data_IF_377865466141
#
_entry.id   IF_377865466141
#
_cell.length_a   1.000
_cell.length_b   1.000
_cell.length_c   1.000
_cell.angle_alpha   90.00
_cell.angle_beta   90.00
_cell.angle_gamma   90.00
#
_symmetry.space_group_name_H-M   'P 1'
#
loop_
_entity.id
_entity.type
_entity.pdbx_description
1 polymer ?
#
# COMPACT_ATOMS: atom_id res chain seq x y z
N UNK A 1 -6.70 10.15 4.82
CA UNK A 1 -7.85 8.92 4.26
C UNK A 1 -7.94 8.32 5.80
N UNK A 2 -9.12 7.61 6.25
CA UNK A 2 -8.99 6.94 7.48
C UNK A 2 -9.81 5.26 7.00
N UNK A 3 -9.31 3.98 7.43
CA UNK A 3 -9.98 3.10 7.33
C UNK A 3 -10.88 2.67 8.34
N UNK A 4 -11.92 2.41 8.26
CA UNK A 4 -13.09 1.83 8.86
C UNK A 4 -13.46 0.28 8.46
N UNK A 5 -13.49 -1.03 9.28
CA UNK A 5 -13.81 -2.02 8.68
C UNK A 5 -15.55 -1.84 9.42
N UNK A 6 -16.35 -2.51 8.58
CA UNK A 6 -17.75 -2.77 9.23
C UNK A 6 -17.73 -4.32 8.81
N UNK A 7 -18.54 -5.23 9.56
CA UNK A 7 -19.28 -6.43 9.55
C UNK A 7 -19.73 -6.60 7.80
N UNK A 8 -19.81 -7.31 7.16
CA UNK A 8 -19.80 -7.82 5.55
C UNK A 8 -21.46 -8.62 5.53
N UNK A 9 -22.29 -8.71 5.64
CA UNK A 9 -23.37 -9.29 5.48
C UNK A 9 -23.36 -10.14 4.18
N UNK A 10 -22.50 -10.46 3.51
CA UNK A 10 -22.62 -11.15 2.50
C UNK A 10 -22.44 -12.79 2.90
N UNK A 11 -22.60 -13.86 1.76
CA UNK A 11 -22.48 -15.10 1.88
C UNK A 11 -21.41 -15.72 2.40
N UNK A 12 -20.55 -15.05 2.99
CA UNK A 12 -19.14 -15.87 3.64
C UNK A 12 -18.88 -15.60 4.77
N UNK A 13 -19.48 -14.36 5.01
CA UNK A 13 -19.44 -13.25 6.64
C UNK A 13 -18.12 -13.21 6.50
N UNK A 14 -17.55 -12.14 5.77
CA UNK A 14 -16.36 -11.25 5.92
C UNK A 14 -16.55 -9.76 6.39
N UNK A 15 -15.22 -9.64 6.45
CA UNK A 15 -15.04 -8.02 7.46
C UNK A 15 -14.98 -6.66 5.82
N UNK A 16 -15.58 -6.30 5.75
CA UNK A 16 -15.50 -5.29 4.47
C UNK A 16 -14.95 -3.80 5.29
N UNK A 17 -14.28 -3.78 4.26
CA UNK A 17 -13.11 -2.42 4.61
C UNK A 17 -13.44 -1.35 3.88
N UNK A 18 -13.95 0.00 4.31
CA UNK A 18 -14.39 1.22 3.18
C UNK A 18 -13.61 2.11 3.40
N UNK A 19 -13.15 2.92 2.16
CA UNK A 19 -11.89 4.52 2.44
C UNK A 19 -12.89 5.26 2.73
N UNK A 20 -12.64 5.71 3.84
CA UNK A 20 -13.01 7.05 4.24
C UNK A 20 -12.43 8.29 4.22
N UNK A 21 -12.95 9.73 4.52
CA UNK A 21 -12.04 10.66 4.37
C UNK A 21 -13.02 11.67 5.24
N UNK A 22 -11.90 12.69 5.56
CA UNK A 22 -12.16 13.74 6.48
C UNK A 22 -11.88 15.04 5.66
N UNK A 23 -12.60 16.35 5.34
CA UNK A 23 -12.47 17.70 5.14
C UNK A 23 -12.05 18.66 5.81
N UNK A 24 -11.38 19.77 6.02
CA UNK A 24 -10.99 20.88 6.93
C UNK A 24 -10.78 21.81 6.09
N UNK A 25 -10.98 22.76 6.66
CA UNK A 25 -10.64 24.40 5.48
C UNK A 25 -9.51 24.87 5.93
N UNK A 26 -8.88 24.77 7.05
CA UNK A 26 -7.49 25.07 7.10
C UNK A 26 -6.53 23.95 7.85
N UNK A 27 -6.22 22.78 7.66
CA UNK A 27 -5.75 21.55 8.25
C UNK A 27 -5.84 21.67 9.66
N UNK A 28 -6.23 22.52 10.71
CA UNK A 28 -5.89 22.41 11.63
C UNK A 28 -7.23 22.39 12.69
N UNK A 29 -8.33 23.10 12.54
CA UNK A 29 -9.53 22.54 12.70
C UNK A 29 -10.86 21.95 11.38
N UNK A 30 -12.02 21.98 12.31
CA UNK A 30 -12.83 22.41 11.45
C UNK A 30 -13.18 21.03 10.72
N UNK A 31 -12.61 19.95 11.09
CA UNK A 31 -12.37 18.74 10.44
C UNK A 31 -14.05 17.72 10.48
N UNK A 32 -14.16 17.25 8.72
CA UNK A 32 -15.84 17.32 9.25
C UNK A 32 -15.52 15.96 8.24
N UNK A 33 -16.27 14.62 8.64
CA UNK A 33 -15.93 13.11 8.11
C UNK A 33 -16.96 13.57 6.33
N UNK A 34 -16.57 12.66 5.83
CA UNK A 34 -17.43 12.86 4.23
C UNK A 34 -18.66 12.13 4.51
N UNK A 35 -19.83 11.49 4.43
CA UNK A 35 -20.60 10.83 5.17
C UNK A 35 -20.67 9.65 3.93
N UNK A 36 -20.21 9.73 2.69
CA UNK A 36 -20.21 8.33 2.21
C UNK A 36 -18.68 8.08 1.99
N UNK A 37 -17.86 6.42 2.14
CA UNK A 37 -17.03 6.18 1.88
C UNK A 37 -16.48 6.78 0.73
N UNK A 38 -15.01 7.10 0.32
CA UNK A 38 -14.44 7.43 -0.76
C UNK A 38 -14.99 6.11 -1.62
N UNK A 39 -14.71 5.42 -1.17
CA UNK A 39 -14.52 3.74 -2.16
C UNK A 39 -16.15 3.33 -2.01
N UNK A 40 -16.88 2.25 -2.79
CA UNK A 40 -17.48 1.59 -2.55
C UNK A 40 -16.88 -0.17 -2.60
N UNK A 41 -15.76 -0.54 -2.50
CA UNK A 41 -15.44 -1.64 -2.56
C UNK A 41 -14.31 -1.97 -1.55
N UNK A 42 -13.64 -3.06 -1.34
CA UNK A 42 -12.62 -3.73 -0.24
C UNK A 42 -11.94 -3.27 -0.34
N UNK A 43 -10.94 -2.55 0.37
CA UNK A 43 -9.69 -1.92 0.18
C UNK A 43 -9.03 -2.23 1.41
N UNK A 44 -8.08 -2.34 1.22
CA UNK A 44 -6.67 -2.81 2.55
C UNK A 44 -5.86 -2.14 2.52
N UNK A 45 -5.45 -1.21 3.48
CA UNK A 45 -4.31 0.25 3.63
C UNK A 45 -5.00 0.96 2.06
N UNK A 46 -4.46 2.39 1.92
CA UNK A 46 -4.16 3.26 1.00
C UNK A 46 -3.59 4.05 1.84
N UNK A 47 -3.01 4.95 0.61
CA UNK A 47 -2.17 6.56 0.91
C UNK A 47 -2.76 7.29 -0.38
N UNK A 48 -3.28 8.31 0.45
CA UNK A 48 -3.29 9.44 -1.41
C UNK A 48 -1.78 9.73 -1.16
N UNK A 49 -1.25 9.76 -2.39
CA UNK A 49 0.20 9.82 -2.49
C UNK A 49 -0.02 11.44 -2.91
N UNK A 50 -0.70 11.61 -3.44
CA UNK A 50 -0.66 13.40 -4.20
C UNK A 50 -2.12 13.51 -5.18
N UNK A 51 -1.71 14.58 -5.84
CA UNK A 51 -2.24 15.32 -6.93
C UNK A 51 -1.40 15.77 -7.89
N UNK A 52 -1.87 15.47 -9.14
CA UNK A 52 -0.88 15.69 -10.38
C UNK A 52 -1.68 16.67 -11.28
N UNK A 53 -0.85 17.60 -10.99
CA UNK A 53 -1.37 18.94 -11.84
C UNK A 53 -1.31 18.58 -13.28
N UNK A 54 -0.40 17.52 -13.64
CA UNK A 54 -0.20 17.40 -15.27
C UNK A 54 -1.85 16.79 -15.93
N UNK A 55 -2.43 16.32 -15.10
CA UNK A 55 -3.74 14.95 -15.47
C UNK A 55 -4.99 15.97 -14.48
N UNK A 56 -4.92 16.89 -14.13
CA UNK A 56 -5.60 17.24 -13.12
C UNK A 56 -6.28 16.58 -11.90
N UNK A 57 -5.60 15.36 -11.59
CA UNK A 57 -6.17 14.26 -10.72
C UNK A 57 -5.87 14.31 -9.23
N UNK A 58 -6.25 13.64 -8.20
CA UNK A 58 -5.70 13.12 -7.00
C UNK A 58 -5.45 10.96 -7.45
N UNK A 59 -4.24 11.05 -6.87
CA UNK A 59 -3.43 9.20 -7.07
C UNK A 59 -3.77 8.88 -5.74
N UNK A 60 -4.17 7.49 -5.58
CA UNK A 60 -3.91 6.94 -4.07
C UNK A 60 -3.42 5.62 -4.84
N UNK A 61 -2.35 5.16 -4.14
CA UNK A 61 -1.87 3.52 -4.08
C UNK A 61 -3.00 2.68 -2.82
N UNK A 62 -3.55 2.08 -3.51
CA UNK A 62 -4.67 1.10 -2.85
C UNK A 62 -3.43 -0.43 -2.74
N UNK A 63 -4.31 -0.81 -1.82
CA UNK A 63 -4.31 -2.66 -1.67
C UNK A 63 -5.53 -3.22 -2.16
N UNK A 64 -5.57 -3.61 -2.93
CA UNK A 64 -6.75 -4.14 -3.90
C UNK A 64 -6.62 -5.63 -3.32
N UNK A 65 -7.72 -5.82 -2.59
CA UNK A 65 -7.97 -7.49 -2.28
C UNK A 65 -8.49 -8.79 -3.08
N UNK A 66 -7.83 -9.67 -3.99
CA UNK A 66 -8.70 -10.87 -5.01
C UNK A 66 -8.00 -10.71 -6.01
N UNK A 67 -6.82 -9.50 -6.38
CA UNK A 67 -6.95 -9.19 -7.77
C UNK A 67 -5.59 -9.61 -8.32
N UNK A 68 -5.11 -10.98 -7.87
CA UNK A 68 -3.67 -11.71 -8.26
C UNK A 68 -4.35 -12.20 -9.55
N UNK A 69 -4.19 -12.14 -10.79
CA UNK A 69 -4.22 -13.65 -11.52
C UNK A 69 -4.27 -14.75 -11.70
N UNK A 70 -4.36 -15.49 -11.72
CA UNK A 70 -3.88 -17.01 -11.43
C UNK A 70 -3.23 -17.43 -10.14
N UNK A 71 -3.74 -17.28 -8.97
CA UNK A 71 -3.23 -17.14 -7.53
C UNK A 71 -3.35 -18.41 -7.31
N UNK A 72 -2.31 -19.70 -6.93
CA UNK A 72 -2.87 -20.89 -6.39
C UNK A 72 -3.05 -20.69 -5.38
N UNK A 73 -4.50 -21.38 -5.51
CA UNK A 73 -5.09 -21.39 -4.12
C UNK A 73 -4.84 -22.19 -3.51
N UNK A 74 -4.73 -21.69 -1.64
CA UNK A 74 -4.03 -22.36 -0.78
C UNK A 74 -3.15 -22.00 0.38
N UNK A 75 -2.46 -21.19 -0.14
CA UNK A 75 -1.23 -20.65 0.64
C UNK A 75 -2.07 -20.06 1.81
N UNK A 76 -2.30 -20.57 2.97
CA UNK A 76 -2.37 -20.25 4.35
C UNK A 76 -2.01 -19.92 5.32
N UNK A 77 -1.92 -18.59 6.36
CA UNK A 77 -1.34 -18.80 7.74
C UNK A 77 -2.68 -19.23 8.33
N UNK A 78 -2.73 -20.55 8.67
CA UNK A 78 -3.47 -21.42 9.69
C UNK A 78 -4.28 -20.94 10.69
N UNK A 79 -5.10 -19.69 10.27
CA UNK A 79 -5.72 -19.41 11.52
C UNK A 79 -7.49 -19.16 10.71
N UNK A 80 -7.88 -19.14 9.62
CA UNK A 80 -8.91 -18.97 9.08
C UNK A 80 -8.44 -19.72 7.71
N UNK A 81 -9.38 -20.74 7.12
CA UNK A 81 -9.35 -21.20 6.01
C UNK A 81 -9.74 -20.29 4.34
N UNK A 82 -9.59 -18.66 4.63
CA UNK A 82 -9.82 -18.03 3.64
C UNK A 82 -8.82 -17.72 2.79
N UNK A 83 -9.57 -18.25 1.47
CA UNK A 83 -8.60 -18.08 0.64
C UNK A 83 -7.57 -17.11 0.69
N UNK A 84 -6.24 -17.18 0.50
CA UNK A 84 -5.21 -16.15 0.53
C UNK A 84 -5.15 -15.77 -0.70
N UNK A 85 -5.75 -15.08 -0.80
CA UNK A 85 -5.39 -13.92 -1.64
C UNK A 85 -4.53 -12.72 -2.05
N UNK A 86 -3.30 -13.18 -2.63
CA UNK A 86 -2.19 -12.25 -2.41
C UNK A 86 -2.36 -11.06 -2.45
N UNK A 87 -1.56 -10.04 -1.24
CA UNK A 87 -1.90 -8.64 -1.57
C UNK A 87 -1.02 -7.91 -2.62
N UNK A 88 -1.60 -7.52 -3.35
CA UNK A 88 -0.84 -6.21 -4.50
C UNK A 88 -1.07 -5.29 -4.69
N UNK A 89 -0.20 -4.38 -5.42
CA UNK A 89 -0.23 -3.01 -5.46
C UNK A 89 -1.32 -2.52 -6.63
N UNK A 90 -2.36 -1.14 -6.37
CA UNK A 90 -2.67 -0.55 -7.67
C UNK A 90 -2.71 0.75 -7.55
N UNK A 91 -3.16 1.52 -8.52
CA UNK A 91 -3.34 3.39 -8.28
C UNK A 91 -4.61 2.98 -8.73
N UNK A 92 -5.47 4.20 -7.75
CA UNK A 92 -6.64 5.03 -8.39
C UNK A 92 -6.27 6.58 -8.76
N UNK A 93 -7.57 6.79 -9.53
CA UNK A 93 -6.90 8.04 -9.87
C UNK A 93 -8.74 9.16 -9.92
N UNK A 94 -8.68 10.03 -9.43
CA UNK A 94 -10.18 10.47 -9.88
C UNK A 94 -10.11 12.30 -9.71
N UNK A 95 -10.63 13.05 -10.37
CA UNK A 95 -11.17 14.43 -10.19
C UNK A 95 -11.46 14.44 -9.25
N UNK A 96 -12.20 13.79 -9.07
CA UNK A 96 -13.16 14.01 -7.94
C UNK A 96 -12.89 12.96 -5.87
N UNK A 97 -12.10 14.29 -5.60
CA UNK A 97 -11.83 13.54 -4.51
C UNK A 97 -12.64 12.69 -3.59
N UNK A 98 -14.04 12.62 -3.42
CA UNK A 98 -14.42 12.29 -3.09
C UNK A 98 -15.25 11.06 -3.41
N UNK A 99 -15.17 10.41 -4.88
CA UNK A 99 -15.39 9.28 -5.84
C UNK A 99 -13.61 8.47 -6.00
N UNK A 100 -13.58 7.32 -5.77
CA UNK A 100 -12.77 6.77 -5.82
C UNK A 100 -12.84 5.49 -6.95
N UNK A 101 -12.69 5.26 -8.04
CA UNK A 101 -13.10 4.24 -8.77
C UNK A 101 -11.71 2.94 -8.40
N UNK A 102 -12.34 1.12 -8.51
CA UNK A 102 -11.24 0.48 -8.24
C UNK A 102 -9.77 0.79 -8.75
N UNK A 103 -9.23 0.59 -7.76
CA UNK A 103 -7.77 0.32 -8.25
C UNK A 103 -7.05 -1.04 -9.38
N UNK A 104 -6.29 0.23 -10.50
CA UNK A 104 -5.71 -0.69 -11.45
C UNK A 104 -4.17 -1.51 -11.05
N UNK A 105 -3.95 -2.23 -11.22
CA UNK A 105 -3.29 -3.17 -10.44
C UNK A 105 -1.87 -2.83 -11.05
N UNK A 106 -0.74 -2.25 -10.61
CA UNK A 106 0.60 -1.88 -10.68
C UNK A 106 1.66 -2.27 -10.65
N UNK A 107 1.58 -3.08 -9.30
CA UNK A 107 2.47 -4.24 -9.48
C UNK A 107 2.07 -5.61 -8.40
N UNK A 108 2.37 -6.88 -8.57
CA UNK A 108 2.32 -8.24 -8.10
C UNK A 108 3.31 -8.95 -7.29
N UNK A 109 3.03 -9.64 -6.68
CA UNK A 109 4.36 -10.56 -6.67
C UNK A 109 4.14 -11.75 -8.21
N UNK A 110 5.39 -11.60 -8.82
CA UNK A 110 5.57 -12.32 -9.96
C UNK A 110 6.40 -13.70 -9.89
N UNK A 111 6.80 -14.37 -11.18
CA UNK A 111 7.33 -15.48 -10.46
C UNK A 111 8.84 -15.50 -10.75
N UNK A 112 9.23 -14.43 -10.53
CA UNK A 112 11.06 -14.10 -9.76
C UNK A 112 10.44 -14.17 -7.99
N UNK A 113 9.21 -13.71 -7.57
CA UNK A 113 8.83 -13.80 -6.09
C UNK A 113 8.91 -15.44 -5.70
N UNK A 114 9.38 -15.31 -4.46
CA UNK A 114 8.48 -16.18 -3.98
C UNK A 114 7.53 -16.53 -3.50
N UNK A 115 6.83 -18.00 -3.59
CA UNK A 115 4.94 -18.27 -3.38
C UNK A 115 4.58 -17.81 -2.50
N UNK A 116 5.34 -18.03 -1.25
CA UNK A 116 4.83 -17.44 0.05
C UNK A 116 5.02 -15.89 0.48
N UNK A 117 5.25 -14.95 -0.70
CA UNK A 117 4.95 -13.65 -0.20
C UNK A 117 4.07 -12.51 -0.59
N UNK A 118 3.52 -11.19 -0.38
CA UNK A 118 2.74 -10.79 -0.80
C UNK A 118 3.23 -9.19 -0.37
N UNK A 119 2.62 -8.35 -1.15
CA UNK A 119 3.11 -6.77 -1.21
C UNK A 119 1.80 -6.45 0.40
N UNK A 120 2.43 -6.09 1.03
CA UNK A 120 1.73 -5.85 2.46
C UNK A 120 0.97 -4.19 2.33
N UNK A 121 1.70 -3.35 1.97
CA UNK A 121 1.47 -1.90 1.89
C UNK A 121 2.66 -1.28 0.56
N UNK A 122 2.63 -0.13 0.38
CA UNK A 122 3.14 0.72 -0.83
C UNK A 122 3.23 2.29 -0.20
N UNK A 123 4.63 2.52 0.05
CA UNK A 123 4.68 3.79 0.79
C UNK A 123 5.47 4.55 -0.68
N UNK A 124 4.89 5.46 -1.35
CA UNK A 124 5.38 5.71 -2.76
C UNK A 124 5.56 7.33 -2.15
N UNK A 125 6.64 7.84 -2.80
CA UNK A 125 7.36 9.01 -2.65
C UNK A 125 7.78 9.59 -3.71
N UNK A 126 7.87 11.15 -4.22
CA UNK A 126 8.24 11.63 -4.96
C UNK A 126 9.92 10.74 -4.77
N UNK A 127 11.17 10.43 -6.24
CA UNK A 127 12.13 10.51 -5.96
C UNK A 127 12.95 12.02 -5.32
N UNK A 128 14.32 12.21 -4.53
CA UNK A 128 14.73 13.13 -4.48
C UNK A 128 15.61 14.00 -5.90
N UNK A 129 14.89 15.46 -6.28
CA UNK A 129 15.71 16.16 -7.12
C UNK A 129 15.51 15.58 -8.68
N UNK A 130 14.22 14.79 -8.45
CA UNK A 130 13.83 14.26 -9.86
C UNK A 130 12.10 14.44 -10.36
N UNK A 131 11.67 14.97 -10.80
CA UNK A 131 10.24 15.10 -11.12
C UNK A 131 9.39 13.67 -12.15
N UNK A 132 10.67 13.63 -12.81
CA UNK A 132 10.42 12.14 -13.66
C UNK A 132 10.50 10.83 -13.17
N UNK A 133 10.76 10.69 -11.66
CA UNK A 133 11.03 9.55 -10.97
C UNK A 133 10.15 9.46 -9.89
N UNK A 134 9.58 7.88 -9.43
CA UNK A 134 8.87 7.86 -8.13
C UNK A 134 9.84 6.76 -7.57
N UNK A 135 9.94 6.78 -6.68
CA UNK A 135 10.21 5.85 -5.43
C UNK A 135 8.90 5.12 -4.62
N UNK A 136 8.74 3.85 -3.98
CA UNK A 136 8.06 3.21 -3.33
C UNK A 136 8.65 2.82 -2.02
N UNK A 137 9.00 2.98 -1.09
CA UNK A 137 8.90 1.11 -0.40
C UNK A 137 7.58 0.33 -0.34
N UNK A 138 8.42 -1.10 -0.43
CA UNK A 138 7.18 -2.06 -0.51
C UNK A 138 7.63 -2.97 0.43
N UNK A 139 6.68 -3.32 1.73
CA UNK A 139 6.88 -4.34 2.54
C UNK A 139 6.96 -5.38 1.86
N UNK A 140 7.72 -5.98 2.49
CA UNK A 140 7.38 -7.75 1.71
C UNK A 140 6.60 -8.73 2.98
N UNK A 141 6.10 -9.49 3.02
CA UNK A 141 5.24 -9.83 4.10
C UNK A 141 5.21 -11.21 3.63
N UNK A 142 5.66 -12.08 4.01
CA UNK A 142 6.53 -14.00 3.87
C UNK A 142 5.15 -14.50 5.00
N UNK A 143 4.41 -15.28 4.10
CA UNK A 143 3.52 -16.01 4.93
C UNK A 143 3.86 -17.18 5.85
N UNK A 144 4.54 -17.26 5.08
CA UNK A 144 5.64 -19.07 6.04
C UNK A 144 5.91 -18.71 7.33
N UNK A 145 6.39 -17.54 7.64
CA UNK A 145 7.12 -16.91 8.76
C UNK A 145 6.34 -15.91 9.68
N UNK A 146 5.46 -15.35 9.18
CA UNK A 146 5.16 -14.29 9.57
C UNK A 146 5.59 -12.78 9.33
N UNK A 147 7.28 -12.89 8.60
CA UNK A 147 8.18 -11.67 9.06
C UNK A 147 7.76 -10.69 7.85
N UNK A 148 7.83 -9.50 7.86
CA UNK A 148 8.01 -8.43 6.97
C UNK A 148 9.29 -7.68 6.77
N UNK A 149 9.81 -7.45 5.77
CA UNK A 149 10.74 -6.98 5.11
C UNK A 149 10.48 -5.38 4.08
N UNK A 150 11.30 -4.94 4.00
CA UNK A 150 10.75 -3.60 3.19
C UNK A 150 11.83 -3.92 2.27
N UNK A 151 11.33 -3.85 0.83
CA UNK A 151 11.98 -3.64 -1.01
C UNK A 151 11.79 -2.00 -1.08
N UNK A 152 12.77 -1.89 -2.34
CA UNK A 152 11.86 -0.87 -2.96
C UNK A 152 11.84 -0.97 -4.66
N UNK A 153 11.05 0.28 -5.04
CA UNK A 153 10.30 0.05 -6.51
C UNK A 153 10.98 1.62 -7.02
N UNK A 154 11.03 1.67 -7.93
CA UNK A 154 11.09 2.71 -9.05
C UNK A 154 10.33 2.48 -9.96
N UNK A 155 10.24 3.90 -10.62
CA UNK A 155 8.33 4.12 -11.63
C UNK A 155 8.97 5.76 -12.75
N UNK A 156 9.13 5.71 -13.63
CA UNK A 156 8.65 6.63 -14.42
C UNK A 156 7.38 7.67 -14.54
N UNK A 157 6.20 6.63 -14.23
CA UNK A 157 5.20 7.03 -14.88
C UNK A 157 3.98 7.05 -13.63
N UNK A 158 4.69 6.21 -12.44
CA UNK A 158 4.23 5.81 -11.77
C UNK A 158 2.92 4.63 -11.63
N UNK A 159 2.90 4.08 -12.85
CA UNK A 159 2.18 2.92 -13.21
C UNK A 159 2.35 1.57 -13.21
N UNK A 160 3.99 1.36 -14.19
CA UNK A 160 4.75 0.46 -14.55
C UNK A 160 6.34 0.58 -13.05
N UNK A 161 6.33 -0.21 -12.59
CA UNK A 161 7.48 -0.51 -11.32
C UNK A 161 8.23 -1.49 -11.59
N UNK A 162 9.59 -0.94 -11.47
CA UNK A 162 10.67 -2.17 -11.56
C UNK A 162 10.98 -2.13 -10.04
N UNK A 163 11.59 -3.69 -9.63
CA UNK A 163 12.12 -3.59 -8.27
C UNK A 163 13.42 -4.43 -8.47
N UNK A 164 14.71 -3.44 -8.50
CA UNK A 164 16.24 -3.87 -9.19
C UNK A 164 16.63 -5.00 -8.54
N UNK A 165 16.41 -5.18 -7.11
CA UNK A 165 17.02 -6.22 -6.85
C UNK A 165 16.35 -7.76 -6.22
N UNK A 166 15.10 -7.19 -5.66
CA UNK A 166 14.17 -8.15 -5.51
C UNK A 166 14.47 -7.99 -3.93
N UNK A 167 15.61 -7.61 -3.35
CA UNK A 167 16.17 -7.98 -1.82
C UNK A 167 15.61 -6.95 -0.94
N UNK A 168 15.81 -7.19 0.55
CA UNK A 168 15.40 -6.06 1.47
C UNK A 168 16.11 -4.96 0.97
N UNK A 169 15.22 -3.73 1.26
CA UNK A 169 16.26 -2.53 1.32
C UNK A 169 16.52 -2.08 2.79
N UNK A 170 15.52 -2.91 3.46
CA UNK A 170 15.62 -2.40 5.21
C UNK A 170 15.17 -3.60 5.28
N UNK A 171 16.24 -4.54 6.58
CA UNK A 171 16.35 -6.30 6.59
C UNK A 171 15.56 -6.07 8.27
N UNK A 172 15.20 -7.21 8.45
CA UNK A 172 15.13 -7.08 9.79
C UNK A 172 16.28 -7.01 10.03
N UNK A 173 16.40 -7.31 11.77
CA UNK A 173 16.86 -7.49 13.11
C UNK A 173 17.53 -8.70 13.63
N UNK A 174 18.63 -9.02 13.90
CA UNK A 174 18.82 -10.34 14.47
C UNK A 174 18.01 -10.66 15.86
N UNK A 175 17.56 -12.16 15.58
CA UNK A 175 16.67 -12.22 16.98
C UNK A 175 17.39 -11.50 18.19
N UNK A 176 16.28 -11.11 19.17
CA UNK A 176 16.14 -10.58 20.30
C UNK A 176 16.44 -9.19 20.07
N UNK A 177 16.22 -8.49 18.95
CA UNK A 177 16.63 -7.28 18.56
C UNK A 177 15.57 -6.09 18.70
N UNK A 178 14.35 -7.15 18.59
CA UNK A 178 12.83 -6.31 18.88
C UNK A 178 12.57 -5.77 17.17
N UNK A 179 13.43 -6.17 16.01
CA UNK A 179 13.19 -5.42 14.69
C UNK A 179 13.25 -6.88 13.82
N UNK A 180 13.11 -8.31 14.65
CA UNK A 180 13.13 -9.58 14.12
C UNK A 180 11.51 -9.76 13.47
N UNK A 181 10.85 -9.35 13.74
CA UNK A 181 9.24 -9.37 12.90
C UNK A 181 8.86 -9.05 11.98
N UNK A 182 8.30 -7.30 11.97
CA UNK A 182 8.09 -6.86 10.89
C UNK A 182 8.75 -5.76 10.95
N UNK A 183 8.83 -5.08 9.37
CA UNK A 183 9.56 -3.45 9.83
C UNK A 183 8.86 -2.89 8.61
N UNK A 184 8.01 -1.95 9.06
CA UNK A 184 7.26 -0.93 7.90
C UNK A 184 8.47 0.43 8.10
N UNK A 185 8.00 0.98 6.90
CA UNK A 185 8.74 2.14 6.53
C UNK A 185 7.73 3.22 6.25
N UNK A 186 8.02 4.54 6.42
CA UNK A 186 7.29 5.88 6.00
C UNK A 186 7.81 6.56 4.96
N UNK A 187 7.29 7.50 4.52
CA UNK A 187 7.93 8.20 3.54
C UNK A 187 9.23 9.09 3.70
N UNK A 188 9.70 9.02 2.76
CA UNK A 188 11.04 9.83 2.64
C UNK A 188 10.77 11.45 3.33
N UNK A 189 12.02 11.58 4.01
CA UNK A 189 11.83 13.19 4.53
C UNK A 189 13.58 13.92 3.83
N UNK A 190 13.35 15.13 3.53
CA UNK A 190 14.63 15.74 3.84
C UNK A 190 14.67 16.42 5.40
N UNK A 191 15.89 15.93 5.60
CA UNK A 191 16.55 16.60 7.26
C UNK A 191 17.24 17.69 6.92
N UNK A 192 17.23 18.46 8.06
CA UNK A 192 17.91 19.88 7.98
C UNK A 192 19.61 20.11 7.45
N UNK A 193 20.16 18.82 7.80
CA UNK A 193 21.53 18.68 7.20
C UNK A 193 21.78 18.48 5.64
N UNK A 194 20.65 18.28 4.86
CA UNK A 194 20.35 18.26 3.29
C UNK A 194 20.21 16.72 3.42
N UNK A 195 20.60 15.41 4.65
CA UNK A 195 20.58 14.01 4.10
C UNK A 195 18.69 13.91 4.33
N UNK A 196 18.60 12.43 3.64
CA UNK A 196 16.95 11.66 3.23
C UNK A 196 16.77 10.68 4.00
N UNK A 197 15.85 10.94 5.39
CA UNK A 197 15.93 9.72 5.95
C UNK A 197 13.92 9.06 5.87
N UNK A 198 13.89 8.20 6.67
CA UNK A 198 12.78 7.56 6.63
C UNK A 198 12.58 7.03 7.90
N UNK A 199 11.29 7.72 8.26
CA UNK A 199 11.25 6.36 10.36
C UNK A 199 10.62 5.46 9.52
N UNK A 200 10.90 4.42 10.18
CA UNK A 200 10.60 2.61 10.13
C UNK A 200 10.16 2.12 11.73
N UNK A 201 9.17 0.99 11.88
CA UNK A 201 8.99 0.41 13.08
C UNK A 201 8.80 -0.89 12.89
#
# INVERSE_FOLDING_TARGET
MHYEGAAYDGPKGGVRGWLVGWTSPDRRKGWKKIEKPLADYSVNGGIVAGYDEATESYYAYLQPQGFAPDEPKGVGTGAQEAEIVRRANGIARTKDFRNWPPPKLTMYPDAQDDLDISFYAHIHFPYPGRTDLHGMFVPIFHHATGQMDTQIAFSRDGLVWYRPERKPFVTLGPPGSGEEGMIGTSRLHQLPDGHWGTPYW
#
